data_IF_133350486732
#
_entry.id   IF_133350486732
#
_cell.length_a   1.000
_cell.length_b   1.000
_cell.length_c   1.000
_cell.angle_alpha   90.00
_cell.angle_beta   90.00
_cell.angle_gamma   90.00
#
_symmetry.space_group_name_H-M   'P 1'
#
loop_
_entity.id
_entity.type
_entity.pdbx_description
1 polymer ?
#
# COMPACT_ATOMS: atom_id res chain seq x y z
N UNK A 1 12.88 -8.50 3.52
CA UNK A 1 12.93 -7.26 2.51
C UNK A 1 14.51 -7.55 1.84
N UNK A 2 15.48 -7.48 2.73
CA UNK A 2 16.54 -7.86 1.25
C UNK A 2 16.55 -9.21 0.24
N UNK A 3 16.29 -10.73 1.23
CA UNK A 3 16.01 -11.70 0.21
C UNK A 3 15.04 -11.41 -1.08
N UNK A 4 13.78 -10.50 -0.88
CA UNK A 4 13.15 -10.22 -1.88
C UNK A 4 13.62 -9.63 -2.91
N UNK A 5 14.39 -8.08 -2.48
CA UNK A 5 15.19 -7.64 -3.08
C UNK A 5 16.03 -7.71 -4.11
N UNK A 6 16.92 -9.38 -3.31
CA UNK A 6 17.84 -10.21 -4.04
C UNK A 6 17.70 -10.95 -5.11
N UNK A 7 16.10 -11.47 -4.63
CA UNK A 7 15.22 -12.38 -5.58
C UNK A 7 14.59 -11.81 -6.78
N UNK A 8 14.12 -10.30 -6.63
CA UNK A 8 13.82 -9.05 -7.59
C UNK A 8 14.95 -9.35 -8.37
N UNK A 9 15.85 -9.13 -7.79
CA UNK A 9 17.61 -8.53 -8.96
C UNK A 9 17.82 -9.85 -9.51
N UNK A 10 18.32 -10.93 -8.58
CA UNK A 10 18.65 -12.35 -9.75
C UNK A 10 17.64 -12.60 -10.74
N UNK A 11 15.67 -11.96 -10.51
CA UNK A 11 14.79 -12.87 -11.61
C UNK A 11 14.95 -11.77 -13.24
N UNK A 12 15.51 -10.50 -12.53
CA UNK A 12 15.51 -9.43 -13.67
C UNK A 12 16.85 -9.34 -14.28
N UNK A 13 18.14 -9.74 -13.58
CA UNK A 13 19.61 -10.04 -14.07
C UNK A 13 19.42 -10.81 -15.27
N UNK A 14 19.63 -10.61 -16.56
CA UNK A 14 19.54 -11.19 -17.66
C UNK A 14 21.32 -12.07 -17.76
N UNK A 15 21.41 -12.80 -18.35
CA UNK A 15 22.93 -13.27 -18.54
C UNK A 15 24.35 -12.57 -19.28
N UNK A 16 23.89 -11.69 -19.99
CA UNK A 16 24.68 -10.43 -20.36
C UNK A 16 24.67 -9.33 -19.81
N UNK A 17 24.28 -9.26 -18.13
CA UNK A 17 24.72 -8.32 -17.18
C UNK A 17 25.93 -9.35 -16.93
N UNK A 18 27.40 -8.41 -16.80
CA UNK A 18 28.47 -8.63 -16.59
C UNK A 18 28.61 -8.09 -14.64
N UNK A 19 27.57 -7.24 -14.17
CA UNK A 19 27.78 -6.92 -13.15
C UNK A 19 26.78 -7.16 -11.91
N UNK A 20 27.05 -7.11 -11.13
CA UNK A 20 26.34 -7.36 -9.66
C UNK A 20 25.04 -6.30 -9.89
N UNK A 21 23.76 -6.88 -10.02
CA UNK A 21 22.68 -5.67 -9.44
C UNK A 21 22.28 -6.24 -8.24
N UNK A 22 21.88 -4.87 -7.86
CA UNK A 22 20.86 -5.03 -6.07
C UNK A 22 19.97 -4.16 -6.52
N UNK A 23 19.04 -4.53 -6.44
CA UNK A 23 17.49 -3.79 -5.85
C UNK A 23 17.54 -3.06 -4.67
N UNK A 24 16.91 -1.39 -4.69
CA UNK A 24 17.13 -0.49 -3.66
C UNK A 24 15.46 -0.26 -4.06
N UNK A 25 15.16 -0.67 -2.68
CA UNK A 25 13.79 0.04 -2.39
C UNK A 25 12.98 0.59 -0.70
N UNK A 26 13.02 1.27 -0.30
CA UNK A 26 12.23 1.91 0.71
C UNK A 26 11.74 0.61 1.63
N UNK A 27 12.01 -0.15 2.52
CA UNK A 27 11.25 -0.97 3.54
C UNK A 27 10.17 -0.31 4.10
N UNK A 28 8.78 -1.72 4.00
CA UNK A 28 7.63 -1.25 4.96
C UNK A 28 8.26 -0.42 6.21
N UNK A 29 9.03 -1.20 7.18
CA UNK A 29 9.23 -0.11 8.50
C UNK A 29 9.86 1.47 8.27
N UNK A 30 10.73 1.82 6.65
CA UNK A 30 11.11 3.15 6.46
C UNK A 30 9.80 3.72 5.96
N UNK A 31 9.05 3.59 5.35
CA UNK A 31 7.77 3.74 5.19
C UNK A 31 6.48 4.29 6.21
N UNK A 32 6.46 3.42 6.88
CA UNK A 32 5.69 3.76 8.15
C UNK A 32 6.82 5.09 9.32
N UNK A 33 7.90 5.20 9.16
CA UNK A 33 8.44 6.51 9.53
C UNK A 33 8.49 6.91 8.87
N UNK A 34 8.46 7.23 7.41
CA UNK A 34 8.74 8.39 6.44
C UNK A 34 6.77 9.29 7.06
N UNK A 35 5.45 8.05 6.81
CA UNK A 35 4.16 8.22 6.67
C UNK A 35 3.51 8.51 7.61
N UNK A 36 4.09 8.68 8.84
CA UNK A 36 3.33 8.30 10.23
C UNK A 36 1.86 8.33 10.49
N UNK A 37 1.33 9.12 9.34
CA UNK A 37 -0.05 9.61 9.29
C UNK A 37 -1.08 8.77 8.50
N UNK A 38 0.13 7.92 7.59
CA UNK A 38 -0.38 6.87 6.51
C UNK A 38 -0.39 5.27 6.51
N UNK A 39 -0.98 4.94 7.16
CA UNK A 39 -1.39 3.21 7.09
C UNK A 39 -1.27 2.68 6.34
N UNK A 40 -1.30 3.01 5.06
CA UNK A 40 -2.06 2.19 3.74
C UNK A 40 -0.82 1.41 3.15
N UNK A 41 -0.31 0.29 3.98
CA UNK A 41 0.90 -0.65 3.16
C UNK A 41 0.74 -1.77 2.42
N UNK A 42 -0.69 -1.96 2.52
CA UNK A 42 -1.67 -3.50 2.24
C UNK A 42 -0.57 -4.02 0.80
N UNK A 43 -0.88 -2.98 -0.26
CA UNK A 43 -0.21 -3.05 -1.82
C UNK A 43 1.35 -4.07 -1.49
N UNK A 44 2.01 -3.85 -0.65
CA UNK A 44 3.03 -3.87 -0.11
C UNK A 44 3.81 -4.75 1.02
N UNK A 45 2.43 -5.02 2.36
CA UNK A 45 2.68 -6.09 3.25
C UNK A 45 2.05 -7.22 2.99
N UNK A 46 1.29 -7.33 2.59
CA UNK A 46 0.31 -8.06 2.07
C UNK A 46 -0.68 -8.68 2.84
N UNK A 47 -0.72 -7.44 3.95
CA UNK A 47 -1.73 -7.55 4.87
C UNK A 47 -2.91 -6.78 4.95
N UNK A 48 -3.63 -7.48 4.36
CA UNK A 48 -4.95 -7.27 3.64
C UNK A 48 -6.24 -7.70 4.78
N UNK A 49 -7.30 -7.15 5.29
CA UNK A 49 -7.63 -5.93 4.81
C UNK A 49 -6.82 -4.52 5.54
N UNK A 50 -6.33 -3.75 5.10
CA UNK A 50 -6.19 -2.15 6.08
C UNK A 50 -7.37 -1.75 6.66
N UNK A 51 -7.61 -1.77 8.01
CA UNK A 51 -8.60 -1.21 9.12
C UNK A 51 -9.18 -0.23 8.10
N UNK A 52 -10.76 0.22 7.91
CA UNK A 52 -11.47 0.92 7.36
C UNK A 52 -11.26 0.61 5.99
N UNK A 53 -10.38 -0.10 5.19
CA UNK A 53 -10.08 -0.02 3.63
C UNK A 53 -11.20 -0.64 3.59
N UNK A 54 -11.97 -2.08 3.47
CA UNK A 54 -13.32 -2.38 2.70
C UNK A 54 -14.41 -1.71 2.72
N UNK A 55 -14.24 -0.91 4.04
CA UNK A 55 -15.35 0.22 3.87
C UNK A 55 -15.29 1.11 2.88
N UNK A 56 -14.18 1.67 2.81
CA UNK A 56 -13.88 2.67 1.40
C UNK A 56 -13.98 1.74 -0.10
N UNK A 57 -14.09 0.64 0.23
CA UNK A 57 -13.90 0.19 -1.35
C UNK A 57 -15.13 -0.14 -1.41
N UNK A 58 -16.11 -0.61 -0.60
CA UNK A 58 -17.80 -0.77 -0.69
C UNK A 58 -18.01 0.54 -1.16
N UNK A 59 -18.25 1.42 -0.45
CA UNK A 59 -18.28 2.62 -0.78
C UNK A 59 -18.20 3.09 -2.26
N UNK A 60 -16.83 3.48 -2.37
CA UNK A 60 -16.28 3.27 -3.64
C UNK A 60 -17.13 2.99 -5.05
N UNK A 61 -17.31 1.49 -4.69
CA UNK A 61 -18.56 0.67 -5.42
C UNK A 61 -19.49 1.07 -5.71
N UNK A 62 -20.34 1.33 -4.91
CA UNK A 62 -21.41 2.08 -4.95
C UNK A 62 -21.62 2.76 -5.37
N UNK A 63 -20.75 4.04 -5.06
CA UNK A 63 -20.98 5.42 -6.05
C UNK A 63 -20.88 5.14 -7.10
N UNK A 64 -19.41 4.25 -7.37
CA UNK A 64 -19.68 3.65 -9.43
C UNK A 64 -20.94 3.38 -9.92
N UNK A 65 -21.69 2.63 -9.21
CA UNK A 65 -22.94 2.29 -9.73
C UNK A 65 -23.84 2.70 -9.67
N UNK A 66 -23.70 3.58 -8.80
CA UNK A 66 -25.01 5.23 -9.00
C UNK A 66 -24.92 6.21 -9.31
N UNK A 67 -23.67 6.09 -10.24
CA UNK A 67 -23.27 7.26 -11.01
C UNK A 67 -22.99 8.28 -10.06
N UNK A 68 -22.72 8.74 -8.91
CA UNK A 68 -22.76 9.66 -8.19
C UNK A 68 -21.46 10.29 -7.77
N UNK A 69 -20.71 10.30 -8.64
CA UNK A 69 -19.39 11.23 -8.28
C UNK A 69 -19.64 12.63 -7.76
N UNK A 70 -20.22 12.68 -6.81
CA UNK A 70 -19.85 13.78 -5.70
C UNK A 70 -19.02 13.64 -5.61
N UNK A 71 -18.24 15.26 -5.92
CA UNK A 71 -16.93 15.30 -5.54
C UNK A 71 -15.35 14.98 -4.61
N UNK A 72 -14.65 14.83 -4.27
CA UNK A 72 -13.38 14.58 -3.40
C UNK A 72 -13.91 14.84 -1.77
N UNK A 73 -14.58 13.63 -1.64
CA UNK A 73 -14.74 13.69 -0.26
C UNK A 73 -13.59 13.29 0.27
N UNK A 74 -12.87 14.39 0.66
CA UNK A 74 -12.31 13.70 1.99
C UNK A 74 -12.24 13.60 3.10
N UNK A 75 -13.01 12.12 2.97
CA UNK A 75 -13.20 11.89 3.97
C UNK A 75 -12.22 11.45 5.36
N UNK A 76 -12.67 12.66 6.08
CA UNK A 76 -11.92 12.57 7.65
C UNK A 76 -12.39 11.27 8.34
N UNK A 77 -11.26 10.53 8.33
CA UNK A 77 -11.23 9.30 9.52
C UNK A 77 -11.05 9.80 10.68
N UNK A 78 -12.70 10.07 11.49
CA UNK A 78 -12.55 10.43 12.51
C UNK A 78 -12.14 8.86 13.91
N UNK A 79 -11.34 8.39 13.74
CA UNK A 79 -10.73 7.51 14.66
C UNK A 79 -11.45 7.64 16.22
N UNK A 80 -11.97 8.77 16.58
CA UNK A 80 -12.55 8.60 17.89
C UNK A 80 -14.19 8.30 17.94
N UNK A 81 -14.23 7.30 18.32
CA UNK A 81 -14.95 6.87 19.57
C UNK A 81 -15.43 4.68 19.32
N UNK A 82 -14.13 4.04 19.67
CA UNK A 82 -14.62 2.48 19.66
C UNK A 82 -14.46 2.90 21.36
N UNK A 83 -15.59 3.10 21.99
CA UNK A 83 -16.11 3.34 23.41
C UNK A 83 -17.35 2.87 24.14
N UNK A 84 -17.84 1.99 23.57
CA UNK A 84 -18.46 1.31 24.79
C UNK A 84 -18.05 -0.43 24.68
#
# INVERSE_FOLDING_TARGET
DEEISDKIAQMLTTEDIGTEVKIVYQSIGDLHRACPNNNGDWYFSGNYPTPGGNRLVNNAFINFIENSESGSFQYTLNFLKSGR
#
